data_IF_128183338947
#
_entry.id   IF_128183338947
#
_cell.length_a   1.000
_cell.length_b   1.000
_cell.length_c   1.000
_cell.angle_alpha   90.00
_cell.angle_beta   90.00
_cell.angle_gamma   90.00
#
_symmetry.space_group_name_H-M   'P 1'
#
loop_
_entity.id
_entity.type
_entity.pdbx_description
1 polymer ?
#
# COMPACT_ATOMS: atom_id res chain seq x y z
N UNK A 1 -19.32 22.03 16.54
CA UNK A 1 -17.59 21.84 17.04
C UNK A 1 -17.44 21.32 18.24
N UNK A 2 -17.06 20.00 18.29
CA UNK A 2 -16.70 19.07 19.49
C UNK A 2 -15.49 19.01 20.38
N UNK A 3 -15.62 19.81 21.82
CA UNK A 3 -14.57 19.40 22.52
C UNK A 3 -13.98 18.12 23.43
N UNK A 4 -13.03 17.88 23.32
CA UNK A 4 -12.29 16.64 23.58
C UNK A 4 -12.26 17.20 25.62
N UNK A 5 -12.88 16.09 26.40
CA UNK A 5 -12.15 16.28 27.50
C UNK A 5 -11.38 15.09 27.83
N UNK A 6 -10.41 16.16 28.25
CA UNK A 6 -8.33 15.48 28.88
C UNK A 6 -8.80 14.83 30.07
N UNK A 7 -9.63 15.27 30.35
CA UNK A 7 -9.55 14.79 32.30
C UNK A 7 -9.47 13.48 32.85
N UNK A 8 -10.00 12.83 31.84
CA UNK A 8 -10.14 11.44 31.79
C UNK A 8 -8.83 10.64 31.69
N UNK A 9 -8.24 11.37 30.73
CA UNK A 9 -7.10 10.58 30.35
C UNK A 9 -5.54 10.57 31.18
N UNK A 10 -4.83 9.45 31.11
CA UNK A 10 -3.57 10.16 31.79
C UNK A 10 -2.79 11.06 30.95
N UNK A 11 -2.08 11.77 31.70
CA UNK A 11 -1.33 13.33 31.57
C UNK A 11 -0.56 12.89 29.92
N UNK A 12 0.48 12.00 29.76
CA UNK A 12 1.05 11.80 28.85
C UNK A 12 0.44 11.56 27.51
N UNK A 13 -1.13 10.37 28.01
CA UNK A 13 -1.75 10.26 26.84
C UNK A 13 -2.52 11.66 26.24
N UNK A 14 -2.49 12.87 27.23
CA UNK A 14 -3.71 13.82 26.97
C UNK A 14 -2.84 14.97 26.37
N UNK A 15 -1.71 14.93 26.44
CA UNK A 15 -0.47 15.52 25.63
C UNK A 15 -0.16 15.21 24.34
N UNK A 16 -0.08 14.17 24.13
CA UNK A 16 -0.02 13.24 22.67
C UNK A 16 -1.15 13.52 21.80
N UNK A 17 -2.22 13.10 22.48
CA UNK A 17 -3.08 13.30 21.94
C UNK A 17 -3.90 14.60 21.22
N UNK A 18 -3.61 16.05 22.38
CA UNK A 18 -3.83 17.05 21.52
C UNK A 18 -2.37 17.59 21.00
N UNK A 19 -1.42 16.81 20.64
CA UNK A 19 -0.66 17.26 19.99
C UNK A 19 -1.26 16.91 18.17
N UNK A 20 -2.13 15.66 17.89
CA UNK A 20 -1.99 15.25 17.19
C UNK A 20 -3.34 15.67 16.79
N UNK A 21 -4.39 16.15 17.28
CA UNK A 21 -5.73 17.09 17.12
C UNK A 21 -4.91 18.35 16.57
N UNK A 22 -4.17 18.90 16.82
CA UNK A 22 -3.55 20.54 16.68
C UNK A 22 -2.59 19.92 15.54
N UNK A 23 -2.19 18.66 14.62
CA UNK A 23 -1.83 18.67 13.63
C UNK A 23 -2.44 18.70 12.17
N UNK A 24 -2.30 19.30 11.18
CA UNK A 24 -3.47 19.60 10.15
C UNK A 24 -3.57 18.01 9.92
N UNK A 25 -5.02 17.45 9.40
CA UNK A 25 -5.40 16.19 8.86
C UNK A 25 -5.34 16.47 7.69
N UNK A 26 -4.90 17.06 6.70
CA UNK A 26 -4.68 17.80 5.36
C UNK A 26 -3.45 17.26 5.00
N UNK A 27 -2.99 16.01 4.36
CA UNK A 27 -1.62 16.40 3.61
C UNK A 27 -2.00 16.87 2.28
N UNK A 28 -1.24 18.02 2.13
CA UNK A 28 -1.04 18.70 0.92
C UNK A 28 0.26 18.17 -0.25
N UNK A 29 0.85 17.33 0.28
CA UNK A 29 1.47 16.73 -0.93
C UNK A 29 0.82 15.38 -1.85
N UNK A 30 0.96 15.51 -2.91
CA UNK A 30 0.44 14.38 -3.70
C UNK A 30 0.91 13.11 -3.85
N UNK A 31 -0.07 12.03 -3.57
CA UNK A 31 0.66 10.88 -3.73
C UNK A 31 1.45 10.42 -4.83
N UNK A 32 2.18 9.64 -4.27
CA UNK A 32 3.43 9.30 -5.10
C UNK A 32 2.72 8.14 -6.05
N UNK A 33 3.24 8.19 -7.25
CA UNK A 33 2.88 7.13 -8.52
C UNK A 33 4.04 6.59 -9.25
N UNK A 34 4.22 5.32 -8.90
CA UNK A 34 5.37 4.70 -10.43
C UNK A 34 5.02 4.61 -11.66
N UNK A 35 5.46 5.03 -12.54
CA UNK A 35 5.60 4.09 -13.81
C UNK A 35 6.68 3.43 -14.54
N UNK A 36 6.06 2.07 -15.17
CA UNK A 36 7.06 1.45 -15.34
C UNK A 36 7.13 0.70 -16.62
N UNK A 37 8.06 0.38 -17.49
CA UNK A 37 7.56 -1.25 -18.65
C UNK A 37 7.75 -2.00 -17.98
N UNK A 38 7.47 -3.20 -19.10
CA UNK A 38 8.26 -4.56 -18.60
C UNK A 38 8.65 -4.98 -17.31
N UNK A 39 7.30 -4.42 -16.24
CA UNK A 39 7.26 -4.95 -14.71
C UNK A 39 7.08 -6.44 -14.57
N UNK A 40 7.55 -6.71 -13.74
CA UNK A 40 6.90 -8.15 -13.09
C UNK A 40 5.83 -8.08 -11.58
N UNK A 41 4.65 -8.74 -11.80
CA UNK A 41 4.05 -8.36 -11.02
C UNK A 41 4.43 -10.02 -9.54
N UNK A 42 4.46 -10.16 -8.59
CA UNK A 42 4.49 -11.03 -7.93
C UNK A 42 3.58 -11.18 -6.98
N UNK A 43 2.98 -12.26 -6.99
CA UNK A 43 2.00 -12.40 -6.13
C UNK A 43 2.42 -12.80 -4.47
N UNK A 44 1.94 -12.47 -3.34
CA UNK A 44 2.28 -12.82 -1.66
C UNK A 44 2.74 -14.07 -1.96
N UNK A 45 4.26 -14.17 -1.32
CA UNK A 45 4.53 -15.49 -0.78
C UNK A 45 4.93 -15.23 0.26
N UNK A 46 4.41 -15.83 1.27
CA UNK A 46 4.88 -16.28 3.15
C UNK A 46 5.53 -17.08 2.93
N UNK A 47 6.74 -16.21 3.74
CA UNK A 47 8.05 -17.13 4.15
C UNK A 47 8.14 -16.47 5.90
N UNK A 48 8.09 -18.19 6.31
CA UNK A 48 7.94 -18.17 8.20
C UNK A 48 9.28 -17.42 8.52
N UNK A 49 10.56 -17.10 7.97
CA UNK A 49 11.63 -16.70 8.22
C UNK A 49 11.41 -14.97 8.34
N UNK A 50 10.86 -14.94 7.64
CA UNK A 50 10.64 -13.07 7.21
C UNK A 50 10.21 -12.45 8.45
N UNK A 51 10.24 -11.43 8.99
CA UNK A 51 9.12 -10.89 10.25
C UNK A 51 8.59 -10.10 9.41
N UNK A 52 7.83 -10.53 8.18
CA UNK A 52 6.75 -9.53 7.78
C UNK A 52 5.33 -10.22 7.95
N UNK A 53 4.51 -9.44 8.21
CA UNK A 53 2.90 -9.60 8.36
C UNK A 53 2.26 -10.80 7.18
N UNK A 54 2.27 -9.99 6.43
CA UNK A 54 1.88 -11.11 4.95
C UNK A 54 2.83 -12.11 4.00
N UNK A 55 3.80 -11.37 3.85
CA UNK A 55 5.20 -11.99 2.93
C UNK A 55 6.00 -11.32 2.18
N UNK A 56 6.66 -11.75 1.81
CA UNK A 56 6.95 -11.13 0.08
C UNK A 56 6.35 -10.73 -0.81
N UNK A 57 6.06 -9.92 -2.25
CA UNK A 57 5.64 -9.59 -2.95
C UNK A 57 5.77 -8.28 -3.53
N UNK A 58 4.87 -7.69 -4.11
CA UNK A 58 5.16 -6.69 -5.08
C UNK A 58 5.39 -6.56 -6.84
N UNK A 59 5.64 -5.28 -7.00
CA UNK A 59 6.82 -5.37 -8.35
C UNK A 59 7.93 -5.23 -8.36
N UNK A 60 8.11 -5.72 -9.66
CA UNK A 60 9.75 -5.63 -9.77
C UNK A 60 9.83 -4.95 -11.10
N UNK A 61 11.07 -3.77 -11.36
CA UNK A 61 10.94 -3.36 -12.46
C UNK A 61 11.73 -4.02 -13.61
N UNK A 62 11.67 -3.81 -14.98
CA UNK A 62 12.40 -4.50 -15.81
C UNK A 62 14.07 -4.24 -15.51
N UNK A 63 14.51 -3.80 -14.87
CA UNK A 63 16.00 -4.18 -14.24
C UNK A 63 16.12 -5.05 -13.07
N UNK A 64 15.22 -5.69 -12.72
CA UNK A 64 15.10 -6.40 -11.54
C UNK A 64 14.79 -5.83 -9.85
N UNK A 65 14.64 -4.44 -9.95
CA UNK A 65 14.74 -4.04 -9.04
C UNK A 65 13.12 -3.78 -8.10
N UNK A 66 13.00 -4.09 -6.89
CA UNK A 66 12.09 -3.97 -6.43
C UNK A 66 11.42 -2.50 -6.17
N UNK A 67 10.15 -2.29 -6.46
CA UNK A 67 9.17 -1.34 -6.45
C UNK A 67 8.84 -0.65 -5.00
N UNK A 68 9.26 -0.05 -4.01
CA UNK A 68 8.76 0.10 -2.67
C UNK A 68 7.29 0.62 -2.59
N UNK A 69 7.23 1.37 -3.80
CA UNK A 69 5.53 2.13 -3.56
C UNK A 69 4.84 0.82 -3.94
N UNK A 70 4.91 -0.40 -4.56
CA UNK A 70 4.39 -1.79 -4.79
C UNK A 70 4.26 -2.14 -3.35
N UNK A 71 4.67 -2.05 -1.94
CA UNK A 71 4.75 -2.75 -0.98
C UNK A 71 3.93 -1.99 -0.03
N UNK A 72 4.05 -3.08 1.44
CA UNK A 72 3.38 -2.18 2.48
C UNK A 72 4.53 -2.29 3.92
N UNK A 73 5.48 -1.33 4.68
CA UNK A 73 6.23 -1.73 5.52
C UNK A 73 5.83 -2.64 6.59
N UNK A 74 6.90 -3.29 7.00
CA UNK A 74 6.76 -4.24 7.66
C UNK A 74 5.32 -5.32 7.67
N UNK A 75 5.43 -5.38 6.15
CA UNK A 75 4.17 -6.28 5.80
C UNK A 75 3.88 -6.96 4.99
N UNK A 76 4.04 -6.31 3.75
CA UNK A 76 4.46 -6.63 2.26
C UNK A 76 5.67 -6.09 1.38
N UNK A 77 6.60 -7.03 1.65
CA UNK A 77 7.72 -6.05 1.12
C UNK A 77 8.78 -7.37 0.44
N UNK A 78 9.72 -6.74 0.16
CA UNK A 78 11.32 -7.24 -0.92
C UNK A 78 10.36 -8.41 -1.92
N UNK A 79 11.22 -8.46 -2.56
CA UNK A 79 10.57 -9.50 -4.14
C UNK A 79 11.29 -10.87 -3.76
N UNK A 80 11.22 -11.69 -4.49
CA UNK A 80 11.34 -13.44 -4.87
C UNK A 80 11.61 -13.58 -6.02
N UNK A 81 12.71 -14.45 -6.45
CA UNK A 81 12.59 -14.96 -7.74
C UNK A 81 11.54 -15.93 -8.43
N UNK A 82 10.90 -15.38 -9.11
CA UNK A 82 9.24 -16.02 -9.88
C UNK A 82 10.29 -16.94 -10.45
N UNK A 83 9.67 -18.36 -10.62
CA UNK A 83 9.81 -19.78 -10.69
C UNK A 83 9.36 -19.84 -12.43
N UNK A 84 8.07 -19.02 -12.41
CA UNK A 84 7.18 -18.94 -13.73
C UNK A 84 6.91 -17.40 -13.88
N UNK A 85 7.17 -16.99 -15.52
CA UNK A 85 6.61 -15.92 -15.37
C UNK A 85 5.41 -15.91 -16.89
N UNK A 86 4.29 -15.22 -16.42
CA UNK A 86 3.10 -15.16 -17.63
C UNK A 86 3.36 -14.02 -18.15
N UNK A 87 4.14 -13.58 -19.64
CA UNK A 87 3.87 -12.15 -20.39
C UNK A 87 2.46 -11.81 -20.13
N UNK A 88 2.19 -10.81 -20.37
CA UNK A 88 0.99 -10.03 -21.05
C UNK A 88 1.21 -8.57 -21.57
N UNK A 89 0.80 -8.35 -22.60
CA UNK A 89 0.83 -7.14 -23.30
C UNK A 89 -0.03 -6.65 -22.92
N UNK A 90 -0.14 -6.09 -22.00
CA UNK A 90 -1.63 -5.11 -21.22
C UNK A 90 -0.95 -4.07 -20.03
N UNK A 91 -1.31 -2.98 -20.43
CA UNK A 91 -1.33 -1.67 -19.29
C UNK A 91 -1.94 -1.65 -18.17
N UNK A 92 -1.32 -2.38 -16.93
CA UNK A 92 -2.39 -2.41 -15.80
C UNK A 92 -1.96 -1.65 -14.43
N UNK A 93 -2.92 -1.12 -14.01
CA UNK A 93 -3.19 -0.15 -12.45
C UNK A 93 -2.81 -1.20 -11.61
N UNK A 94 -1.72 -1.66 -10.92
CA UNK A 94 -1.43 -2.34 -10.00
C UNK A 94 -1.80 -1.38 -8.18
N UNK A 95 -2.69 -1.68 -7.97
CA UNK A 95 -3.66 -1.54 -6.49
C UNK A 95 -3.32 -2.12 -5.31
N UNK A 96 -1.80 -2.74 -5.24
CA UNK A 96 -1.70 -3.53 -4.55
C UNK A 96 -2.38 -5.30 -3.53
N UNK A 97 -2.40 -5.59 -2.76
CA UNK A 97 -2.99 -6.82 -2.73
C UNK A 97 -4.34 -6.50 -1.76
N UNK A 98 -5.19 -7.37 -2.41
CA UNK A 98 -6.56 -7.77 -1.51
C UNK A 98 -6.15 -8.56 0.07
N UNK A 99 -6.05 -7.77 1.23
CA UNK A 99 -6.00 -8.24 2.26
C UNK A 99 -7.56 -8.89 2.74
N UNK A 100 -7.61 -10.24 3.25
CA UNK A 100 -8.51 -10.99 3.94
C UNK A 100 -8.85 -10.38 5.19
N UNK A 101 -8.52 -8.65 5.44
CA UNK A 101 -8.57 -8.25 7.08
C UNK A 101 -9.13 -6.81 6.75
N UNK A 102 -10.58 -6.77 7.35
CA UNK A 102 -11.31 -4.88 7.04
C UNK A 102 -10.47 -4.19 7.26
N UNK A 103 -9.87 -3.83 8.16
CA UNK A 103 -8.66 -2.49 8.68
C UNK A 103 -8.13 -2.63 7.48
N UNK A 104 -7.25 -3.31 7.38
CA UNK A 104 -6.13 -3.69 6.75
C UNK A 104 -6.88 -2.82 4.77
N UNK A 105 -7.62 -3.74 4.75
CA UNK A 105 -8.32 -3.23 3.12
C UNK A 105 -8.93 -2.13 3.17
N UNK A 106 -9.46 -1.19 3.89
CA UNK A 106 -10.14 -0.21 4.12
C UNK A 106 -8.59 0.97 4.17
N UNK A 107 -7.29 0.84 5.03
CA UNK A 107 -6.57 1.52 5.31
C UNK A 107 -5.36 1.44 4.16
N UNK A 108 -5.02 0.47 3.64
CA UNK A 108 -4.00 -0.08 2.47
C UNK A 108 -4.89 -0.32 1.04
N UNK A 109 -5.72 -1.16 1.23
CA UNK A 109 -6.62 -1.18 -0.29
C UNK A 109 -7.06 -0.33 -0.86
N UNK A 110 -8.38 0.18 0.13
CA UNK A 110 -8.96 1.60 -0.80
C UNK A 110 -8.08 2.67 -1.12
N UNK A 111 -7.43 3.04 0.09
CA UNK A 111 -6.61 4.10 -0.38
C UNK A 111 -5.64 4.58 -1.41
N UNK A 112 -5.37 3.39 -2.01
CA UNK A 112 -4.81 3.20 -3.77
C UNK A 112 -5.68 3.81 -4.84
N UNK A 113 -6.88 3.31 -4.31
CA UNK A 113 -7.82 3.94 -5.33
C UNK A 113 -8.10 5.13 -5.89
N UNK A 114 -7.43 6.23 -4.95
CA UNK A 114 -7.99 7.83 -5.21
C UNK A 114 -7.25 7.83 -6.90
N UNK A 115 -6.13 7.25 -7.29
CA UNK A 115 -5.68 7.01 -8.82
C UNK A 115 -6.48 7.13 -9.94
N UNK A 116 -7.45 6.29 -9.61
CA UNK A 116 -8.60 6.20 -10.68
C UNK A 116 -9.82 7.80 -10.44
N UNK A 117 -9.85 7.78 -9.34
CA UNK A 117 -10.60 9.29 -8.99
C UNK A 117 -10.40 10.39 -9.57
N UNK A 118 -9.15 10.53 -9.39
CA UNK A 118 -8.42 11.90 -10.36
C UNK A 118 -8.06 11.68 -11.72
N UNK A 119 -7.92 10.42 -12.18
CA UNK A 119 -7.31 9.99 -13.58
C UNK A 119 -8.06 8.81 -13.73
N UNK A 120 -8.23 9.65 -15.47
CA UNK A 120 -8.83 8.27 -16.51
C UNK A 120 -7.23 7.49 -17.17
N UNK A 121 -6.71 6.42 -16.58
CA UNK A 121 -5.40 6.49 -16.80
C UNK A 121 -5.69 5.41 -18.55
N UNK A 122 -6.88 5.18 -18.48
CA UNK A 122 -6.95 4.23 -20.31
C UNK A 122 -6.47 2.98 -20.30
N UNK A 123 -6.17 2.40 -19.32
CA UNK A 123 -6.06 1.12 -19.16
C UNK A 123 -6.39 -0.35 -19.27
N UNK A 124 -6.11 -0.98 -19.52
CA UNK A 124 -6.65 -2.34 -20.36
C UNK A 124 -7.30 -3.12 -18.85
N UNK A 125 -6.84 -2.92 -17.68
CA UNK A 125 -6.96 -3.80 -16.68
C UNK A 125 -6.38 -2.67 -15.23
N UNK A 126 -7.55 -3.03 -14.01
CA UNK A 126 -7.05 -3.01 -12.77
C UNK A 126 -7.05 -4.05 -12.07
N UNK A 127 -6.17 -4.05 -10.92
CA UNK A 127 -6.38 -4.97 -10.31
C UNK A 127 -5.33 -5.08 -8.94
N UNK A 128 -6.41 -6.00 -7.69
CA UNK A 128 -5.66 -6.39 -6.57
C UNK A 128 -4.93 -8.10 -6.40
N UNK A 129 -4.05 -7.94 -6.19
CA UNK A 129 -3.57 -9.50 -5.91
C UNK A 129 -3.84 -9.77 -4.67
N UNK A 130 -4.88 -11.38 -5.21
CA UNK A 130 -5.20 -11.96 -3.59
C UNK A 130 -4.31 -12.17 -2.82
N UNK A 131 -4.64 -11.92 -1.83
CA UNK A 131 -3.66 -12.13 -0.67
C UNK A 131 -3.52 -13.91 0.26
#
# INVERSE_FOLDING_TARGET
MYSIDYQYLRPKKAEALKAWYDEPLAVTENPAVWRGKNATILPLRRQEEDNLLFGRGGVVDENGEYVPLSGIEGRVQFAYPAEKKEYRDETVVYCGYLVNHWGHFLIEGVTRLWYFLENDPGVDKYGFLPG
#
